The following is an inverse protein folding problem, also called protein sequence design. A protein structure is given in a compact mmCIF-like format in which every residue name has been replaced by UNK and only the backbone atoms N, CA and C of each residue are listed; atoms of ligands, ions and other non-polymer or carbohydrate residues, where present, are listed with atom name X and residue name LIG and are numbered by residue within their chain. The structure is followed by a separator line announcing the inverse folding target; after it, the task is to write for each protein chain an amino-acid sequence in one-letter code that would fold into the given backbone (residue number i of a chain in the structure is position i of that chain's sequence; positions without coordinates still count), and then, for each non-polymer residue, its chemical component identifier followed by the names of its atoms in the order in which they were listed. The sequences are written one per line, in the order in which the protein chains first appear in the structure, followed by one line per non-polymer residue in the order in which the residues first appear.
data_IF_428746709692
#
_entry.id   IF_428746709692
#
_cell.length_a   1.000
_cell.length_b   1.000
_cell.length_c   1.000
_cell.angle_alpha   90.00
_cell.angle_beta   90.00
_cell.angle_gamma   90.00
#
_symmetry.space_group_name_H-M   'P 1'
#
loop_
_entity.id
_entity.type
_entity.pdbx_description
1 polymer ?
#
# COMPACT_ATOMS: atom_id res chain seq x y z
N UNK A 1 -45.05 37.41 -67.84
CA UNK A 1 -44.24 38.44 -68.29
C UNK A 1 -43.77 39.00 -67.92
N UNK A 2 -42.20 38.66 -67.69
CA UNK A 2 -41.28 39.45 -66.60
C UNK A 2 -41.12 39.78 -65.25
N UNK A 3 -40.35 39.71 -65.03
CA UNK A 3 -38.74 39.58 -64.59
C UNK A 3 -38.55 39.40 -63.25
N UNK A 4 -37.81 38.08 -62.62
CA UNK A 4 -37.55 37.45 -60.99
C UNK A 4 -36.28 38.51 -60.72
N UNK A 5 -36.11 39.42 -59.63
CA UNK A 5 -35.11 39.33 -59.01
C UNK A 5 -35.32 39.34 -57.10
N UNK A 6 -34.57 38.45 -56.87
CA UNK A 6 -35.27 37.56 -54.95
C UNK A 6 -33.89 38.57 -54.52
N UNK A 7 -34.13 39.30 -53.38
CA UNK A 7 -33.07 39.82 -52.77
C UNK A 7 -32.77 38.82 -51.47
N UNK A 8 -31.73 39.01 -51.38
CA UNK A 8 -30.72 37.95 -50.00
C UNK A 8 -30.53 38.87 -48.89
N UNK A 9 -30.87 37.76 -47.95
CA UNK A 9 -30.93 38.09 -46.82
C UNK A 9 -29.67 38.43 -46.24
N UNK A 10 -29.50 39.24 -44.80
CA UNK A 10 -28.18 40.12 -44.20
C UNK A 10 -26.90 38.67 -43.88
N UNK A 11 -25.83 38.86 -43.29
CA UNK A 11 -24.90 38.08 -43.05
C UNK A 11 -25.04 38.38 -41.57
N UNK A 12 -25.35 37.39 -40.98
CA UNK A 12 -24.94 37.47 -39.34
C UNK A 12 -23.18 37.05 -38.69
N UNK A 13 -22.55 38.01 -38.49
CA UNK A 13 -20.83 37.76 -37.98
C UNK A 13 -21.08 37.03 -37.04
N UNK A 14 -20.73 35.52 -36.71
CA UNK A 14 -20.28 34.72 -35.86
C UNK A 14 -18.67 34.63 -35.73
N UNK A 15 -18.53 35.90 -34.45
CA UNK A 15 -16.94 35.34 -34.18
C UNK A 15 -16.46 34.45 -33.77
N UNK A 16 -15.80 33.59 -34.09
CA UNK A 16 -15.00 32.29 -34.11
C UNK A 16 -14.30 32.13 -32.51
N UNK A 17 -15.01 31.99 -31.08
CA UNK A 17 -13.81 31.92 -30.27
C UNK A 17 -12.76 30.74 -30.44
N UNK A 18 -11.63 30.92 -30.60
CA UNK A 18 -10.73 29.70 -30.50
C UNK A 18 -11.07 29.52 -29.26
N UNK A 19 -10.74 28.69 -28.53
CA UNK A 19 -10.45 28.23 -27.38
C UNK A 19 -8.70 28.16 -26.86
N UNK A 20 -8.93 28.94 -26.37
CA UNK A 20 -7.30 29.12 -25.49
C UNK A 20 -7.19 27.60 -25.22
N UNK A 21 -6.37 26.77 -25.18
CA UNK A 21 -5.45 25.96 -24.47
C UNK A 21 -4.86 26.52 -22.79
N UNK A 22 -5.94 25.96 -21.81
CA UNK A 22 -5.59 26.18 -20.66
C UNK A 22 -3.86 25.83 -20.30
N UNK A 23 -2.84 26.37 -20.32
CA UNK A 23 -1.62 26.21 -19.76
C UNK A 23 -1.27 26.03 -18.68
N UNK A 24 -1.51 25.03 -17.91
CA UNK A 24 -1.63 24.40 -16.64
C UNK A 24 -0.78 25.30 -15.42
N UNK A 25 -0.93 26.03 -15.08
CA UNK A 25 -0.16 27.25 -14.07
C UNK A 25 0.75 25.66 -12.83
N UNK A 26 2.04 25.93 -13.26
CA UNK A 26 2.90 25.40 -12.27
C UNK A 26 1.91 25.72 -10.73
N UNK A 27 1.58 24.92 -10.29
CA UNK A 27 0.85 25.11 -8.34
C UNK A 27 2.36 25.41 -7.88
N UNK A 28 1.99 26.39 -6.93
CA UNK A 28 3.18 27.04 -6.07
C UNK A 28 3.17 25.85 -4.88
N UNK A 29 2.23 25.08 -4.85
CA UNK A 29 2.03 23.89 -3.86
C UNK A 29 3.40 23.14 -3.32
N UNK A 30 4.19 22.53 -1.95
CA UNK A 30 4.88 22.22 -1.69
C UNK A 30 4.99 20.51 -2.29
N UNK A 31 5.61 20.15 -2.60
CA UNK A 31 6.07 18.83 -3.16
C UNK A 31 6.60 17.66 -2.09
N UNK A 32 5.31 16.60 -1.62
CA UNK A 32 5.12 15.89 -0.81
C UNK A 32 5.14 14.35 -0.92
N UNK A 33 5.21 14.22 -2.56
CA UNK A 33 5.48 12.94 -2.71
C UNK A 33 6.39 12.63 -4.12
N UNK A 34 7.06 11.87 -3.86
CA UNK A 34 7.80 11.65 -4.73
C UNK A 34 7.77 10.23 -5.24
N UNK A 35 7.36 10.02 -6.68
CA UNK A 35 7.47 8.76 -7.47
C UNK A 35 9.06 7.93 -8.02
N UNK A 36 8.61 6.84 -7.85
CA UNK A 36 10.03 6.10 -8.21
C UNK A 36 9.32 4.73 -9.47
N UNK A 37 10.23 3.84 -9.82
CA UNK A 37 10.29 3.08 -10.75
C UNK A 37 10.40 3.57 -12.51
N UNK A 38 9.92 3.67 -13.90
CA UNK A 38 10.30 3.99 -14.80
C UNK A 38 10.73 5.40 -14.37
N UNK A 39 9.47 6.34 -13.96
CA UNK A 39 9.65 7.58 -13.42
C UNK A 39 10.34 7.75 -12.07
N UNK A 40 11.43 8.61 -11.97
CA UNK A 40 11.80 8.05 -10.74
C UNK A 40 12.23 10.02 -10.13
N UNK A 41 11.45 10.24 -9.23
CA UNK A 41 11.70 11.82 -8.71
C UNK A 41 12.51 12.12 -7.73
N UNK A 42 13.53 11.21 -7.53
CA UNK A 42 14.59 11.15 -6.20
C UNK A 42 15.47 10.34 -6.37
N UNK A 43 16.78 10.20 -5.18
CA UNK A 43 17.61 9.29 -5.38
C UNK A 43 18.05 9.74 -3.60
N UNK A 44 19.22 8.57 -3.81
CA UNK A 44 19.75 8.51 -2.04
C UNK A 44 20.48 9.46 -1.38
N UNK A 45 20.58 10.83 -1.99
CA UNK A 45 20.96 11.85 -1.27
C UNK A 45 20.24 12.51 -0.27
N UNK A 46 18.60 12.01 -0.97
CA UNK A 46 17.40 12.58 -0.09
C UNK A 46 16.64 11.69 1.34
N UNK A 47 17.67 11.01 1.51
CA UNK A 47 17.41 10.03 3.08
C UNK A 47 16.49 10.48 3.76
N UNK A 48 17.11 12.05 4.34
CA UNK A 48 16.62 13.08 5.11
C UNK A 48 15.11 13.58 4.62
N UNK A 49 14.68 13.31 3.64
CA UNK A 49 13.34 13.31 3.29
C UNK A 49 12.40 12.20 3.08
N UNK A 50 13.08 11.16 2.11
CA UNK A 50 12.09 10.51 1.95
C UNK A 50 12.59 8.89 3.08
N UNK A 51 13.25 8.95 3.73
CA UNK A 51 13.52 8.07 5.06
C UNK A 51 14.69 7.03 3.93
N UNK A 52 15.67 5.93 5.03
CA UNK A 52 16.71 5.39 4.10
C UNK A 52 15.37 4.38 2.96
N UNK A 53 14.52 3.75 3.23
CA UNK A 53 13.75 2.37 2.40
C UNK A 53 13.64 3.70 1.36
N UNK A 54 12.64 5.16 1.47
CA UNK A 54 12.25 5.85 -0.11
C UNK A 54 13.37 5.72 -1.01
N UNK A 55 14.54 6.53 -0.01
CA UNK A 55 15.67 7.13 -1.13
C UNK A 55 16.46 5.95 -1.56
N UNK A 56 16.60 4.59 -1.11
CA UNK A 56 17.33 3.55 -1.20
C UNK A 56 16.38 2.96 -2.71
N UNK A 57 15.22 3.19 -2.94
CA UNK A 57 14.23 2.75 -3.78
C UNK A 57 13.98 3.64 -5.23
N UNK A 58 14.00 4.70 -4.61
CA UNK A 58 14.36 5.73 -5.65
C UNK A 58 15.85 5.13 -6.73
N UNK A 59 16.75 5.48 -5.68
CA UNK A 59 18.28 4.79 -6.34
C UNK A 59 18.03 3.45 -7.28
N UNK A 60 17.76 2.60 -6.50
CA UNK A 60 17.37 1.52 -7.48
C UNK A 60 17.17 1.35 -8.85
N UNK A 61 15.72 2.01 -8.27
CA UNK A 61 14.85 2.32 -9.84
C UNK A 61 15.86 3.37 -10.70
N UNK A 62 16.31 4.24 -10.39
CA UNK A 62 17.73 4.81 -11.39
C UNK A 62 18.81 4.60 -11.76
N UNK A 63 19.18 3.57 -11.28
CA UNK A 63 20.19 2.64 -11.95
C UNK A 63 19.64 1.64 -12.57
N UNK A 64 18.70 1.69 -12.59
CA UNK A 64 17.99 0.58 -13.75
C UNK A 64 17.51 -0.72 -13.06
N UNK A 65 17.77 -1.28 -11.73
CA UNK A 65 17.16 -2.22 -10.99
C UNK A 65 15.27 -2.49 -11.62
N UNK A 66 14.71 -3.95 -11.58
CA UNK A 66 13.83 -3.70 -11.64
C UNK A 66 12.81 -3.48 -10.23
N UNK A 67 12.61 -2.25 -9.74
CA UNK A 67 12.06 -2.00 -8.67
C UNK A 67 10.31 -1.88 -8.81
N UNK A 68 9.53 -2.89 -8.54
CA UNK A 68 8.05 -2.67 -8.98
C UNK A 68 7.90 -0.95 -8.28
N UNK A 69 7.08 -0.17 -9.29
CA UNK A 69 6.97 1.40 -9.41
C UNK A 69 5.78 1.55 -8.26
N UNK A 70 6.11 2.52 -7.54
CA UNK A 70 5.78 3.35 -6.60
C UNK A 70 5.76 4.89 -6.02
N UNK A 71 5.47 5.22 -4.84
CA UNK A 71 6.02 6.53 -4.51
C UNK A 71 6.71 7.10 -3.29
N UNK A 72 6.97 7.96 -2.44
CA UNK A 72 7.67 7.75 -1.26
C UNK A 72 6.74 9.50 -0.38
N UNK A 73 5.92 9.24 0.03
CA UNK A 73 5.41 10.55 1.24
C UNK A 73 6.20 10.82 2.22
N UNK A 74 6.98 12.21 1.96
CA UNK A 74 7.69 12.07 2.35
C UNK A 74 7.95 12.74 4.47
N UNK A 75 9.23 12.79 4.60
CA UNK A 75 8.75 12.79 6.26
C UNK A 75 8.54 14.08 6.81
N UNK A 76 8.51 15.03 6.26
CA UNK A 76 7.94 16.04 6.47
C UNK A 76 6.29 16.36 6.41
N UNK A 77 5.55 15.46 6.07
CA UNK A 77 4.07 15.27 5.91
C UNK A 77 3.74 14.64 7.43
N UNK A 78 5.00 13.62 7.54
CA UNK A 78 4.76 13.20 9.11
C UNK A 78 4.55 14.03 10.40
N UNK A 79 5.76 15.10 9.97
CA UNK A 79 5.58 16.30 11.02
C UNK A 79 4.35 17.12 11.27
N UNK A 80 3.67 17.66 9.49
CA UNK A 80 2.84 18.56 9.51
C UNK A 80 1.34 17.71 10.46
N UNK A 81 1.59 15.65 9.90
CA UNK A 81 0.32 15.63 10.65
C UNK A 81 0.52 15.42 12.06
N UNK A 82 1.39 15.62 12.89
CA UNK A 82 1.75 15.82 14.38
C UNK A 82 1.14 17.36 14.60
N UNK A 83 1.50 18.42 13.90
CA UNK A 83 1.42 19.91 14.45
C UNK A 83 0.01 20.05 13.90
N UNK A 84 -0.58 19.24 13.69
CA UNK A 84 -1.53 19.64 12.38
C UNK A 84 -3.03 18.55 13.27
N UNK A 85 -2.92 18.61 14.23
CA UNK A 85 -4.18 17.10 15.03
C UNK A 85 -4.00 16.10 14.22
N UNK A 86 -3.58 15.51 13.62
CA UNK A 86 -3.38 14.42 12.83
C UNK A 86 -4.40 14.34 11.03
N UNK A 87 -4.03 15.60 11.08
CA UNK A 87 -4.42 16.14 9.39
C UNK A 87 -3.18 16.17 8.45
N UNK A 88 -3.70 16.55 7.14
CA UNK A 88 -2.92 16.72 6.17
C UNK A 88 -2.94 17.66 5.62
N UNK A 89 -1.58 17.97 4.97
CA UNK A 89 -1.78 19.25 3.82
C UNK A 89 -2.81 19.23 2.94
N UNK A 90 -3.57 20.14 2.29
CA UNK A 90 -4.23 20.27 1.52
C UNK A 90 -4.19 19.04 -0.08
N UNK A 91 -3.18 19.40 -0.47
CA UNK A 91 -2.90 19.54 -1.67
C UNK A 91 -2.03 18.17 -1.51
N UNK A 92 -1.73 17.31 -0.63
CA UNK A 92 -1.26 16.07 -0.45
C UNK A 92 -2.23 15.16 -1.19
N UNK A 93 -3.43 14.49 -1.26
CA UNK A 93 -4.37 13.95 -1.41
C UNK A 93 -4.22 13.87 -3.16
N UNK A 94 -4.71 15.24 -3.65
CA UNK A 94 -4.02 15.47 -5.24
C UNK A 94 -2.89 14.22 -5.29
N UNK A 95 -1.98 14.75 -4.79
CA UNK A 95 -0.39 14.58 -5.40
C UNK A 95 -0.49 13.12 -5.11
N UNK A 96 -0.67 12.33 -4.15
CA UNK A 96 -1.09 10.86 -3.79
C UNK A 96 -1.69 9.96 -5.22
N UNK A 97 -3.25 10.46 -5.44
CA UNK A 97 -3.94 10.59 -6.69
C UNK A 97 -3.16 10.80 -8.10
N UNK A 98 -2.23 11.87 -8.26
CA UNK A 98 -1.78 11.51 -9.19
C UNK A 98 -0.40 10.67 -9.24
N UNK A 99 0.11 10.33 -8.25
CA UNK A 99 1.00 9.62 -8.01
C UNK A 99 0.45 7.71 -8.40
N UNK A 100 -0.74 7.61 -8.23
CA UNK A 100 -1.16 6.17 -7.98
C UNK A 100 -1.24 5.96 -9.45
N UNK A 101 -2.38 7.52 -10.16
CA UNK A 101 -2.42 7.29 -11.52
C UNK A 101 -1.20 6.71 -12.38
N UNK A 102 -0.26 7.53 -11.92
CA UNK A 102 1.50 7.19 -12.50
C UNK A 102 1.73 5.59 -12.64
N UNK A 103 1.59 4.92 -11.28
CA UNK A 103 1.76 3.82 -11.23
C UNK A 103 0.75 2.64 -12.15
N UNK A 104 -0.57 3.05 -12.15
CA UNK A 104 -1.48 2.62 -13.08
C UNK A 104 -1.41 2.45 -14.57
N UNK A 105 -0.79 3.75 -15.01
CA UNK A 105 -0.19 3.92 -16.53
C UNK A 105 0.58 3.24 -16.88
N UNK A 106 1.79 2.69 -15.42
CA UNK A 106 3.00 1.96 -15.88
C UNK A 106 2.57 0.51 -15.90
N UNK A 107 1.90 0.01 -15.29
CA UNK A 107 1.12 -0.96 -15.07
C UNK A 107 0.03 -1.79 -16.07
N UNK A 108 -0.02 -1.19 -16.38
CA UNK A 108 -1.61 -1.10 -16.79
C UNK A 108 -2.86 -1.51 -16.10
N UNK A 109 -2.84 -1.36 -14.83
CA UNK A 109 -4.08 -2.10 -13.90
C UNK A 109 -4.28 -0.69 -13.51
N UNK A 110 -5.76 -0.99 -12.65
CA UNK A 110 -6.08 0.52 -11.71
C UNK A 110 -6.42 -0.36 -10.30
N UNK A 111 -6.23 0.86 -9.61
CA UNK A 111 -7.02 0.58 -8.00
C UNK A 111 -8.26 0.59 -7.57
N UNK A 112 -8.69 -0.73 -7.50
CA UNK A 112 -10.02 -1.12 -7.26
C UNK A 112 -10.70 -1.43 -8.53
N UNK A 113 -10.08 -1.90 -9.65
CA UNK A 113 -10.40 -2.62 -10.91
C UNK A 113 -10.87 -3.81 -10.86
N UNK A 114 -12.15 -4.61 -11.47
CA UNK A 114 -12.68 -5.96 -11.02
C UNK A 114 -11.87 -6.59 -12.09
N UNK A 115 -11.05 -6.29 -12.79
CA UNK A 115 -10.61 -7.57 -13.79
C UNK A 115 -8.93 -7.11 -13.80
N UNK A 116 -8.70 -6.40 -13.58
CA UNK A 116 -6.57 -5.90 -13.37
C UNK A 116 -6.67 -5.03 -12.19
N UNK A 117 -6.65 -5.48 -11.10
CA UNK A 117 -6.61 -4.73 -9.44
C UNK A 117 -5.14 -4.35 -9.96
N UNK A 118 -4.72 -2.73 -9.42
CA UNK A 118 -3.66 -2.87 -8.81
C UNK A 118 -3.73 -2.87 -7.49
N UNK A 119 -2.57 -3.67 -6.86
CA UNK A 119 -2.63 -4.19 -5.51
C UNK A 119 -1.28 -3.24 -4.72
N UNK A 120 -1.58 -2.67 -3.58
CA UNK A 120 -0.53 -1.84 -3.30
C UNK A 120 0.38 -2.40 -1.51
N UNK A 121 1.10 -1.90 -1.70
CA UNK A 121 1.89 -2.22 -0.18
C UNK A 121 1.84 -1.04 0.49
N UNK A 122 2.14 -0.75 1.57
CA UNK A 122 2.59 0.55 2.70
C UNK A 122 3.46 0.32 3.26
N UNK A 123 4.63 1.05 3.26
CA UNK A 123 5.58 0.40 4.40
C UNK A 123 6.48 1.90 4.84
N UNK A 124 6.32 2.14 5.94
CA UNK A 124 7.09 2.94 6.94
C UNK A 124 8.77 2.85 6.28
N UNK A 125 9.25 3.61 6.15
CA UNK A 125 10.65 4.51 6.54
C UNK A 125 10.82 5.43 6.87
N UNK A 126 11.98 5.10 8.21
CA UNK A 126 12.25 6.84 8.88
C UNK A 126 13.88 6.64 7.86
N UNK A 127 14.29 7.71 8.54
CA UNK A 127 15.85 8.25 8.32
C UNK A 127 16.77 7.30 8.70
N UNK A 128 16.76 6.56 10.08
CA UNK A 128 17.37 5.42 10.68
C UNK A 128 16.59 4.32 10.47
N UNK A 129 17.33 3.42 10.49
CA UNK A 129 16.63 1.59 9.94
C UNK A 129 15.79 1.45 11.46
N UNK A 130 14.56 1.05 11.51
CA UNK A 130 13.93 0.85 13.36
C UNK A 130 13.59 -0.88 12.97
N UNK A 131 13.93 -1.62 12.20
CA UNK A 131 14.03 -3.25 12.56
C UNK A 131 12.65 -3.34 13.19
N UNK A 132 11.27 -4.44 12.96
CA UNK A 132 10.75 -4.71 13.65
C UNK A 132 9.42 -3.40 14.17
N UNK A 133 10.16 -2.50 14.49
CA UNK A 133 9.49 -1.09 15.20
C UNK A 133 8.39 -0.58 14.22
N UNK A 134 8.15 -0.59 12.63
CA UNK A 134 7.00 0.06 12.66
C UNK A 134 6.26 -0.85 11.85
N UNK A 135 4.95 -0.81 11.03
CA UNK A 135 3.83 -1.68 10.58
C UNK A 135 4.28 -1.79 9.11
N UNK A 136 3.58 -2.57 8.76
CA UNK A 136 3.43 -2.61 7.23
C UNK A 136 1.98 -3.35 6.71
N UNK A 137 1.55 -2.85 5.41
CA UNK A 137 0.16 -2.95 5.15
C UNK A 137 0.71 -3.63 4.00
N UNK A 138 0.03 -5.43 3.75
CA UNK A 138 0.23 -5.75 2.20
C UNK A 138 -1.01 -5.80 1.57
N UNK A 139 -1.01 -5.88 0.22
CA UNK A 139 -2.70 -6.46 -0.11
C UNK A 139 -3.58 -5.69 -0.34
N UNK A 140 -3.48 -4.55 0.26
CA UNK A 140 -4.16 -3.19 0.29
C UNK A 140 -4.93 -3.04 -1.54
N UNK A 141 -6.20 -2.58 -1.64
CA UNK A 141 -7.13 -2.50 -2.29
C UNK A 141 -7.90 -4.12 -3.17
N UNK A 142 -7.77 -5.21 -2.23
CA UNK A 142 -8.20 -6.13 -1.51
C UNK A 142 -9.79 -6.03 -0.90
N UNK A 143 -10.70 -6.19 -1.52
CA UNK A 143 -12.16 -6.43 -1.35
C UNK A 143 -13.08 -7.76 -1.90
N UNK A 144 -13.98 -7.43 -1.48
CA UNK A 144 -14.88 -8.87 -2.13
C UNK A 144 -15.13 -9.01 -3.68
N UNK A 145 -15.28 -7.50 -4.17
CA UNK A 145 -15.14 -7.84 -5.84
C UNK A 145 -13.50 -7.86 -6.28
N UNK A 146 -12.69 -7.54 -5.52
CA UNK A 146 -11.25 -7.02 -6.25
C UNK A 146 -10.69 -8.65 -6.11
N UNK A 147 -11.00 -9.31 -5.31
CA UNK A 147 -10.43 -10.88 -4.68
C UNK A 147 -10.75 -12.11 -5.98
N UNK A 148 -11.84 -11.65 -6.82
CA UNK A 148 -12.47 -12.67 -7.56
C UNK A 148 -11.55 -12.41 -9.10
N UNK A 149 -10.83 -11.11 -8.78
CA UNK A 149 -10.05 -10.68 -10.16
C UNK A 149 -8.68 -11.02 -9.87
N UNK A 150 -8.17 -10.88 -8.18
CA UNK A 150 -6.83 -11.55 -7.99
C UNK A 150 -7.19 -12.99 -8.30
N UNK A 151 -7.98 -14.00 -8.11
CA UNK A 151 -8.23 -15.43 -8.30
C UNK A 151 -8.13 -15.48 -9.95
N UNK A 152 -8.61 -14.71 -10.56
CA UNK A 152 -8.49 -14.77 -12.04
C UNK A 152 -7.58 -14.95 -12.68
N UNK A 153 -7.14 -13.34 -12.40
CA UNK A 153 -5.56 -12.98 -13.04
C UNK A 153 -4.28 -14.39 -12.67
N UNK A 154 -4.13 -14.58 -11.40
CA UNK A 154 -3.64 -15.46 -10.70
C UNK A 154 -4.02 -17.17 -11.46
N UNK A 155 -4.89 -17.37 -11.49
CA UNK A 155 -5.09 -18.83 -11.93
C UNK A 155 -5.62 -19.58 -10.61
N UNK A 156 -5.32 -18.86 -9.14
CA UNK A 156 -4.99 -19.38 -8.60
C UNK A 156 -5.81 -18.75 -7.04
N UNK A 157 -7.40 -19.22 -7.13
CA UNK A 157 -8.79 -18.77 -5.86
C UNK A 157 -8.19 -18.66 -4.41
N UNK A 158 -7.36 -19.85 -4.03
CA UNK A 158 -6.68 -20.22 -2.87
C UNK A 158 -5.83 -19.34 -2.23
N UNK A 159 -4.85 -18.75 -3.16
CA UNK A 159 -4.02 -17.67 -3.39
C UNK A 159 -4.59 -16.25 -3.06
N UNK A 160 -5.91 -15.76 -3.82
CA UNK A 160 -6.41 -14.97 -3.58
C UNK A 160 -6.98 -14.66 -2.79
N UNK A 161 -7.54 -16.12 -2.44
CA UNK A 161 -8.45 -15.31 -0.67
C UNK A 161 -7.41 -15.73 0.72
N UNK A 162 -6.68 -16.51 0.25
CA UNK A 162 -5.70 -16.47 1.47
C UNK A 162 -4.83 -14.68 1.62
N UNK A 163 -4.90 -14.29 0.48
CA UNK A 163 -4.15 -12.53 0.25
C UNK A 163 -5.13 -11.72 1.43
N UNK A 164 -6.77 -12.20 0.84
CA UNK A 164 -7.79 -11.58 1.21
C UNK A 164 -7.63 -11.47 2.78
N UNK A 165 -7.42 -12.83 3.66
CA UNK A 165 -7.42 -13.31 4.64
C UNK A 165 -6.24 -12.28 5.54
N UNK A 166 -4.99 -12.49 4.90
CA UNK A 166 -4.14 -11.71 5.58
C UNK A 166 -4.15 -10.23 5.23
N UNK A 167 -4.53 -9.52 4.37
CA UNK A 167 -5.22 -8.28 4.22
C UNK A 167 -5.78 -8.06 5.29
N UNK A 168 -7.05 -8.70 5.61
CA UNK A 168 -8.02 -7.93 6.75
C UNK A 168 -7.51 -8.45 8.06
N UNK A 169 -6.58 -9.13 8.56
CA UNK A 169 -5.38 -9.74 9.48
C UNK A 169 -4.80 -8.29 10.02
N UNK A 170 -3.89 -7.80 8.88
CA UNK A 170 -2.73 -6.79 8.99
C UNK A 170 -3.83 -5.44 9.24
N UNK A 171 -4.68 -5.21 8.30
CA UNK A 171 -5.32 -3.93 8.12
C UNK A 171 -5.99 -3.80 9.19
N UNK A 172 -6.87 -5.15 10.07
CA UNK A 172 -7.40 -4.80 11.30
C UNK A 172 -6.70 -4.69 12.26
N UNK A 173 -5.61 -4.94 12.40
CA UNK A 173 -4.45 -5.16 13.37
C UNK A 173 -3.73 -3.44 13.48
N UNK A 174 -3.48 -3.46 12.19
CA UNK A 174 -2.40 -1.92 12.54
C UNK A 174 -3.36 -0.91 12.20
N UNK A 175 -4.28 -0.91 11.54
CA UNK A 175 -5.21 0.49 10.86
C UNK A 175 -6.69 0.63 11.59
N UNK A 176 -7.22 -0.37 12.00
CA UNK A 176 -8.36 -1.07 12.89
C UNK A 176 -8.43 -0.61 14.41
N UNK A 177 -7.12 -1.14 14.50
CA UNK A 177 -6.33 -1.46 16.07
C UNK A 177 -7.26 -2.46 16.43
N UNK A 178 -7.46 -3.55 15.96
CA UNK A 178 -8.27 -5.01 16.29
C UNK A 178 -7.13 -5.68 16.96
N UNK A 179 -6.44 -5.73 18.07
CA UNK A 179 -4.96 -5.42 18.86
C UNK A 179 -5.50 -6.80 19.68
N UNK A 180 -4.62 -7.53 20.73
CA UNK A 180 -4.73 -8.10 21.34
C UNK A 180 -4.84 -7.37 22.74
N UNK A 181 -5.93 -7.36 23.63
CA UNK A 181 -6.24 -6.95 24.81
C UNK A 181 -5.43 -7.70 25.60
N UNK A 182 -5.19 -6.80 27.10
CA UNK A 182 -4.52 -7.37 28.36
C UNK A 182 -5.07 -8.65 29.07
N UNK A 183 -6.48 -8.75 28.70
CA UNK A 183 -6.85 -10.15 29.26
C UNK A 183 -6.72 -11.48 27.85
N UNK A 184 -6.30 -10.89 27.13
CA UNK A 184 -5.92 -12.27 25.82
C UNK A 184 -4.90 -12.51 25.64
N UNK A 185 -4.56 -13.72 25.77
CA UNK A 185 -3.61 -15.03 25.86
C UNK A 185 -2.86 -14.82 24.17
N UNK A 186 -3.53 -15.01 23.24
CA UNK A 186 -3.37 -14.58 21.57
C UNK A 186 -3.98 -13.47 21.20
N UNK A 187 -3.23 -13.39 19.86
CA UNK A 187 -3.50 -12.39 19.12
C UNK A 187 -4.92 -13.01 18.47
N UNK A 188 -6.08 -12.02 18.34
CA UNK A 188 -7.43 -12.49 17.79
C UNK A 188 -7.63 -13.36 16.53
N UNK A 189 -6.79 -12.53 15.64
CA UNK A 189 -7.04 -13.50 14.47
C UNK A 189 -6.66 -14.58 14.56
N UNK A 190 -4.93 -14.96 15.12
CA UNK A 190 -4.46 -16.40 15.27
C UNK A 190 -5.61 -17.30 15.88
N UNK A 191 -6.23 -16.70 16.86
CA UNK A 191 -6.91 -17.51 17.80
C UNK A 191 -8.38 -18.11 17.19
N UNK A 192 -8.57 -16.87 16.19
CA UNK A 192 -10.21 -17.78 14.83
C UNK A 192 -9.41 -18.36 14.02
N UNK A 193 -8.42 -18.10 13.46
CA UNK A 193 -7.78 -19.40 12.74
C UNK A 193 -7.54 -20.88 13.28
N UNK A 194 -6.96 -20.82 14.15
CA UNK A 194 -6.41 -21.85 15.18
C UNK A 194 -7.94 -23.01 15.24
N UNK A 195 -8.95 -21.71 16.13
CA UNK A 195 -10.19 -22.73 16.70
C UNK A 195 -11.00 -23.45 15.33
N UNK A 196 -11.15 -21.99 14.20
CA UNK A 196 -11.75 -23.16 12.62
C UNK A 196 -11.11 -24.35 12.10
N UNK A 197 -10.17 -24.19 12.25
CA UNK A 197 -8.86 -25.65 12.04
C UNK A 197 -9.37 -26.85 13.11
N UNK A 198 -9.15 -26.30 14.15
CA UNK A 198 -10.06 -27.13 15.18
C UNK A 198 -11.46 -28.09 14.44
N UNK A 199 -12.32 -26.89 14.10
CA UNK A 199 -13.48 -27.04 13.80
C UNK A 199 -13.46 -28.14 12.18
N UNK A 200 -12.84 -27.69 11.10
CA UNK A 200 -12.51 -27.99 10.34
C UNK A 200 -12.12 -29.79 9.86
N UNK A 201 -10.85 -29.57 10.89
CA UNK A 201 -10.11 -31.05 10.65
C UNK A 201 -10.25 -31.56 12.64
N UNK A 202 -11.44 -32.09 12.76
CA UNK A 202 -11.63 -32.20 13.95
C UNK A 202 -10.69 -33.79 14.60
N UNK A 203 -10.31 -34.38 13.56
CA UNK A 203 -9.16 -35.57 13.75
C UNK A 203 -7.76 -35.88 13.53
N UNK A 204 -7.30 -34.33 13.23
CA UNK A 204 -6.30 -33.81 13.37
C UNK A 204 -5.50 -33.49 14.71
N UNK A 205 -4.46 -34.12 15.10
CA UNK A 205 -3.80 -34.09 16.17
C UNK A 205 -2.45 -33.09 15.77
N UNK A 206 -2.47 -31.98 16.86
CA UNK A 206 -1.43 -31.40 16.79
C UNK A 206 -1.64 -29.86 15.26
N UNK A 207 -0.59 -29.36 15.09
CA UNK A 207 -0.66 -27.93 14.29
C UNK A 207 -1.01 -28.73 12.66
N UNK A 208 -2.19 -28.02 12.22
CA UNK A 208 -2.44 -27.89 10.75
C UNK A 208 -2.12 -26.82 9.86
N UNK A 209 -1.02 -27.13 9.09
CA UNK A 209 -0.97 -26.27 8.27
C UNK A 209 -2.38 -25.36 7.40
N UNK A 210 -1.86 -24.28 6.86
CA UNK A 210 -3.33 -23.31 6.59
C UNK A 210 -2.93 -23.50 5.09
N UNK A 211 -2.25 -24.24 4.44
CA UNK A 211 -1.74 -24.89 3.17
C UNK A 211 -2.98 -25.38 3.26
N UNK A 212 -3.39 -26.09 3.72
CA UNK A 212 -4.73 -27.57 3.60
C UNK A 212 -6.37 -26.83 3.47
N UNK A 213 -6.22 -25.62 3.97
CA UNK A 213 -7.75 -24.64 4.21
C UNK A 213 -8.17 -24.68 2.91
N UNK A 214 -9.66 -24.85 2.58
CA UNK A 214 -9.77 -24.74 1.09
C UNK A 214 -10.26 -23.76 0.55
N UNK A 215 -10.65 -23.47 -0.54
CA UNK A 215 -11.07 -22.03 -0.93
C UNK A 215 -12.55 -21.49 -0.34
N UNK A 216 -13.24 -22.43 0.01
CA UNK A 216 -14.68 -22.28 0.54
C UNK A 216 -14.32 -21.86 2.07
N UNK A 217 -13.36 -22.87 2.23
CA UNK A 217 -13.23 -22.51 3.98
C UNK A 217 -12.33 -21.10 4.57
N UNK A 218 -11.56 -20.82 2.81
CA UNK A 218 -10.92 -19.43 3.05
C UNK A 218 -12.40 -18.26 2.70
N UNK A 219 -13.08 -18.50 2.19
CA UNK A 219 -14.15 -17.60 1.98
C UNK A 219 -14.49 -17.52 3.92
N UNK A 220 -14.97 -18.01 4.33
CA UNK A 220 -15.92 -18.76 5.81
C UNK A 220 -14.97 -17.93 6.73
N UNK A 221 -13.77 -18.44 6.41
CA UNK A 221 -12.77 -17.35 7.38
C UNK A 221 -12.53 -15.72 7.38
N UNK A 222 -12.27 -15.48 6.09
CA UNK A 222 -12.34 -14.00 5.43
C UNK A 222 -14.44 -13.45 6.21
N UNK A 223 -14.79 -14.04 6.42
CA UNK A 223 -16.11 -13.76 6.90
C UNK A 223 -16.11 -13.17 8.44
N UNK A 224 -15.50 -14.79 9.20
CA UNK A 224 -15.27 -14.21 10.63
C UNK A 224 -14.38 -13.39 11.02
N UNK A 225 -13.26 -13.44 10.21
CA UNK A 225 -12.27 -11.98 10.09
C UNK A 225 -13.11 -10.63 10.04
N UNK A 226 -13.79 -10.16 9.53
CA UNK A 226 -14.17 -9.12 9.78
C UNK A 226 -15.50 -8.98 10.48
N UNK A 227 -16.23 -10.29 10.65
CA UNK A 227 -16.88 -10.03 12.22
C UNK A 227 -15.73 -9.33 13.18
N UNK A 228 -15.10 -10.16 13.55
CA UNK A 228 -14.24 -10.24 14.56
C UNK A 228 -13.52 -8.27 14.74
N UNK A 229 -13.34 -8.02 12.86
CA UNK A 229 -13.44 -6.11 12.86
C UNK A 229 -14.32 -5.47 13.76
N UNK A 230 -15.88 -5.79 13.04
CA UNK A 230 -16.95 -4.90 13.16
C UNK A 230 -17.13 -5.03 14.67
N UNK A 231 -17.00 -6.39 15.02
CA UNK A 231 -17.01 -6.91 16.85
C UNK A 231 -15.89 -5.56 17.64
N UNK A 232 -14.57 -5.37 17.24
CA UNK A 232 -13.97 -5.14 18.79
C UNK A 232 -13.60 -3.23 17.66
N UNK A 233 -13.81 -2.89 16.48
CA UNK A 233 -13.78 -1.61 16.36
C UNK A 233 -14.96 -0.78 15.86
N UNK A 234 -16.05 -1.45 16.03
CA UNK A 234 -17.64 -0.79 15.84
C UNK A 234 -17.59 -0.56 14.22
N UNK A 235 -16.77 -0.47 13.13
CA UNK A 235 -16.42 -0.57 11.97
C UNK A 235 -16.69 -1.50 11.43
N UNK A 236 -17.62 -1.56 9.76
CA UNK A 236 -16.93 -2.76 9.52
C UNK A 236 -15.80 -2.62 8.17
N UNK A 237 -15.16 -3.32 8.22
CA UNK A 237 -14.07 -3.17 7.47
C UNK A 237 -13.77 -2.54 5.66
N UNK A 238 -12.85 -1.33 5.44
CA UNK A 238 -13.62 -0.89 4.48
C UNK A 238 -13.27 -1.88 2.83
N UNK A 239 -14.10 -1.27 2.19
CA UNK A 239 -14.23 -1.93 0.58
C UNK A 239 -13.72 -1.49 -0.41
N UNK A 240 -13.99 0.22 0.01
CA UNK A 240 -13.05 1.30 -0.59
C UNK A 240 -11.35 1.51 -0.69
N UNK A 241 -10.82 0.76 -2.02
CA UNK A 241 -9.51 1.39 -1.97
C UNK A 241 -8.83 2.51 -1.45
N UNK A 242 -9.61 3.55 -1.93
CA UNK A 242 -8.40 4.95 -1.34
C UNK A 242 -8.64 4.94 0.39
N UNK A 243 -10.00 4.88 0.90
CA UNK A 243 -10.10 4.90 2.12
C UNK A 243 -9.01 3.45 2.90
N UNK A 244 -8.90 2.61 2.25
CA UNK A 244 -7.79 1.72 2.86
C UNK A 244 -6.41 2.47 2.59
N UNK A 245 -6.51 3.18 1.37
CA UNK A 245 -4.61 3.85 1.63
C UNK A 245 -4.22 4.77 2.29
N UNK A 246 -5.49 5.53 2.65
CA UNK A 246 -5.79 6.87 3.50
C UNK A 246 -5.45 6.43 4.88
N UNK A 247 -6.04 5.49 5.52
CA UNK A 247 -6.15 4.53 6.67
C UNK A 247 -4.82 3.73 6.63
N UNK A 248 -3.87 3.76 5.58
CA UNK A 248 -2.61 2.67 5.92
C UNK A 248 -2.04 3.84 6.00
N UNK A 249 -1.95 5.03 5.41
CA UNK A 249 -1.26 6.08 5.47
C UNK A 249 -0.98 6.80 6.71
N UNK A 250 -2.19 6.83 7.30
CA UNK A 250 -2.90 7.58 8.73
C UNK A 250 -2.07 6.29 9.72
N UNK A 251 -2.11 5.26 9.66
CA UNK A 251 -1.64 3.94 10.70
C UNK A 251 -0.15 4.06 11.10
N UNK A 252 0.58 4.71 9.82
CA UNK A 252 2.24 4.58 9.48
C UNK A 252 2.70 5.72 10.29
N UNK A 253 1.85 7.14 10.16
CA UNK A 253 2.64 8.11 10.40
C UNK A 253 2.26 7.89 12.33
N UNK A 254 0.70 6.96 12.85
CA UNK A 254 0.42 7.28 13.72
C UNK A 254 1.66 5.78 14.51
N UNK A 255 2.03 5.18 14.03
CA UNK A 255 2.90 3.80 14.26
C UNK A 255 4.44 4.76 14.67
N UNK A 256 5.12 5.85 14.28
CA UNK A 256 6.16 6.91 14.63
C UNK A 256 5.97 7.50 16.27
N UNK A 257 4.62 7.35 16.72
CA UNK A 257 4.79 7.62 18.07
C UNK A 257 3.92 6.58 19.16
N UNK A 258 3.31 5.18 18.85
CA UNK A 258 3.83 3.96 19.44
C UNK A 258 4.53 4.12 20.60
N UNK A 259 4.49 3.47 21.31
CA UNK A 259 5.57 3.28 22.73
C UNK A 259 6.84 2.29 22.12
N UNK A 260 6.19 0.76 21.55
CA UNK A 260 7.59 0.23 20.99
C UNK A 260 8.71 1.31 20.30
N UNK A 261 8.01 2.44 19.50
CA UNK A 261 8.57 3.57 18.53
C UNK A 261 9.45 4.09 19.40
N UNK A 262 8.70 4.80 20.11
CA UNK A 262 9.08 5.67 21.46
C UNK A 262 10.42 5.30 22.26
N UNK A 263 10.04 4.19 22.55
CA UNK A 263 11.42 3.41 23.44
C UNK A 263 12.43 2.84 22.94
N UNK A 264 12.58 2.22 21.81
CA UNK A 264 13.62 1.99 20.78
C UNK A 264 14.43 3.45 20.50
N UNK A 265 13.33 4.74 19.97
CA UNK A 265 14.26 5.83 19.99
C UNK A 265 15.18 6.82 21.00
N UNK A 266 14.64 6.30 22.55
CA UNK A 266 15.22 7.32 23.32
C UNK A 266 16.26 5.66 23.58
N UNK A 267 16.35 4.85 22.85
CA UNK A 267 17.64 3.74 23.30
C UNK A 267 18.89 4.01 22.44
N UNK A 268 18.86 4.51 21.40
CA UNK A 268 19.29 4.53 19.81
C UNK A 268 19.52 6.16 19.29
N UNK A 269 19.13 6.58 20.48
CA UNK A 269 19.36 8.47 20.13
C UNK A 269 18.71 8.98 19.02
N UNK A 270 17.86 8.15 18.24
CA UNK A 270 16.83 8.82 17.30
C UNK A 270 15.98 10.04 17.48
N UNK A 271 16.06 10.76 17.19
CA UNK A 271 15.13 12.12 17.05
C UNK A 271 13.80 11.92 16.70
N UNK A 272 12.85 12.71 17.68
CA UNK A 272 11.34 12.20 17.61
C UNK A 272 11.54 13.32 16.08
N UNK A 273 11.34 14.38 16.07
CA UNK A 273 11.20 15.43 15.05
C UNK A 273 11.88 14.98 13.60
N UNK A 274 12.53 13.90 13.55
CA UNK A 274 12.99 13.15 11.78
C UNK A 274 11.77 12.93 11.35
N UNK A 275 10.39 12.31 12.33
CA UNK A 275 9.43 11.13 11.49
C UNK A 275 9.72 10.46 10.67
N UNK A 276 8.56 10.04 9.85
CA UNK A 276 8.94 8.50 9.14
C UNK A 276 8.22 8.73 7.84
N UNK A 277 8.96 8.50 6.95
CA UNK A 277 8.60 8.71 5.37
C UNK A 277 6.93 7.56 5.10
N UNK A 278 6.56 7.33 3.68
CA UNK A 278 5.36 6.18 3.83
C UNK A 278 5.95 6.11 2.14
N UNK A 279 6.04 4.53 2.25
CA UNK A 279 6.69 4.19 0.69
C UNK A 279 5.21 3.24 0.39
N UNK A 280 4.56 3.58 -0.86
CA UNK A 280 3.22 3.13 -1.00
C UNK A 280 4.00 2.46 -2.51
N UNK A 281 3.94 1.12 -2.45
CA UNK A 281 4.99 0.46 -3.97
C UNK A 281 3.42 -0.82 -4.44
N UNK A 282 3.78 -0.50 -5.75
CA UNK A 282 2.97 -2.05 -6.54
C UNK A 282 3.13 -3.28 -6.01
N UNK A 283 2.20 -4.34 -5.55
CA UNK A 283 2.39 -5.43 -5.08
C UNK A 283 2.85 -6.28 -5.80
N UNK A 284 3.79 -7.13 -6.20
CA UNK A 284 4.58 -8.37 -6.68
C UNK A 284 4.41 -9.72 -5.62
N UNK A 285 3.68 -11.00 -6.48
CA UNK A 285 3.67 -11.85 -5.63
C UNK A 285 4.69 -13.11 -5.40
N UNK A 286 5.33 -13.55 -4.35
CA UNK A 286 6.33 -14.42 -4.35
C UNK A 286 5.22 -15.96 -4.15
N UNK A 287 4.09 -16.28 -3.88
CA UNK A 287 3.19 -17.09 -3.44
C UNK A 287 1.99 -17.79 -4.57
N UNK A 288 2.32 -17.20 -5.88
CA UNK A 288 1.00 -17.25 -6.80
C UNK A 288 1.49 -19.22 -6.86
N UNK A 289 2.62 -19.76 -6.97
CA UNK A 289 2.71 -21.02 -7.04
C UNK A 289 4.28 -21.25 -7.08
N UNK A 290 5.25 -22.46 -7.97
CA UNK A 290 5.98 -23.24 -7.45
C UNK A 290 7.22 -22.19 -8.57
N UNK A 291 6.37 -21.76 -9.06
CA UNK A 291 7.63 -20.47 -9.98
C UNK A 291 8.18 -19.29 -9.25
N UNK A 292 7.44 -18.80 -8.22
CA UNK A 292 7.73 -17.32 -7.28
C UNK A 292 8.06 -18.23 -6.11
N UNK A 293 8.54 -16.61 -5.74
CA UNK A 293 9.32 -17.30 -4.11
C UNK A 293 10.04 -15.46 -3.74
N UNK A 294 10.08 -15.63 -2.57
CA UNK A 294 10.64 -14.40 -1.37
C UNK A 294 11.34 -14.96 -1.40
N UNK A 295 13.06 -13.66 -1.12
CA UNK A 295 14.35 -14.48 -0.55
C UNK A 295 14.91 -12.89 0.24
N UNK A 296 15.80 -12.83 0.68
CA UNK A 296 16.93 -11.91 1.45
C UNK A 296 18.26 -12.41 1.45
N UNK A 297 18.79 -11.66 0.72
CA UNK A 297 20.22 -11.98 0.43
C UNK A 297 21.32 -10.67 0.98
N UNK A 298 22.48 -10.82 0.67
CA UNK A 298 23.56 -10.05 1.16
C UNK A 298 24.79 -10.36 0.35
N UNK A 299 25.52 -9.77 0.17
CA UNK A 299 26.51 -9.64 -0.87
C UNK A 299 27.72 -9.99 -0.87
N UNK A 300 27.36 -10.17 0.97
CA UNK A 300 29.02 -11.15 1.64
C UNK A 300 28.35 -11.48 3.00
N UNK A 301 28.86 -12.76 3.14
CA UNK A 301 28.53 -13.46 4.35
C UNK A 301 28.82 -12.23 5.58
N UNK A 302 27.55 -11.58 6.23
CA UNK A 302 27.52 -10.90 7.22
C UNK A 302 27.84 -11.54 8.97
N UNK A 303 28.53 -12.16 8.84
CA UNK A 303 28.99 -12.61 10.18
C UNK A 303 31.15 -12.80 9.74
N UNK A 304 31.72 -13.62 8.64
CA UNK A 304 32.49 -13.48 8.52
C UNK A 304 32.91 -12.59 7.77
N UNK A 305 32.69 -11.58 6.79
CA UNK A 305 32.83 -10.54 5.80
C UNK A 305 33.07 -11.26 4.94
N UNK A 306 33.03 -12.94 4.47
CA UNK A 306 33.42 -13.65 3.17
C UNK A 306 32.73 -13.03 2.10
N UNK A 307 33.39 -12.92 1.08
CA UNK A 307 32.95 -12.36 -0.69
C UNK A 307 32.07 -13.62 -1.36
N UNK A 308 31.22 -14.38 -0.42
CA UNK A 308 30.31 -14.96 -0.67
C UNK A 308 28.31 -14.90 -0.88
N UNK A 309 27.77 -15.04 -1.53
CA UNK A 309 26.21 -14.64 -1.50
C UNK A 309 25.70 -15.08 -0.06
N UNK A 310 25.06 -14.79 0.61
CA UNK A 310 24.39 -15.81 1.53
C UNK A 310 22.86 -14.56 1.54
N UNK A 311 22.40 -15.63 1.85
CA UNK A 311 20.61 -15.55 2.32
C UNK A 311 19.76 -16.92 2.10
N UNK A 312 18.52 -16.05 2.41
CA UNK A 312 17.49 -17.26 2.20
C UNK A 312 16.08 -17.01 1.36
N UNK A 313 15.45 -18.08 1.10
CA UNK A 313 14.42 -17.79 0.10
C UNK A 313 13.25 -18.97 0.60
N UNK A 314 12.21 -18.39 -0.23
CA UNK A 314 10.94 -19.42 0.17
C UNK A 314 10.62 -19.42 -1.21
N UNK A 315 9.14 -20.05 -1.75
CA UNK A 315 8.74 -20.41 -2.75
C UNK A 315 7.35 -21.36 -2.32
#
# INVERSE_FOLDING_TARGET
MVQKKKAKPAKSNSTGKTAKKRSSAKSNDPKYVYDFGKKTDGDAKQRELLGGKGANLAEMAKIGLPVPPGFTITTEVCTYFYDHKRNYPKCLDDQIKASVATMEKQLGKKLGDMKKPLLLSVRSGARDSMPGMMDTILNLGLNDDTVGALAEASGNARFAWDCYRRFIQMYGDVVMGVQKLPSEDHDPFEHIIEEFKKEIFPQEKGEVDDSRISVAQMQELVGRFKSLVKKRSGKDFPTCPWEQLDGSVGAVFSSWMNDRAIVYRRKYGIPAEWGTAVNVQAMVFGNTGKKSGSGVGFTRDPASGEKVLYGEFLT
#
